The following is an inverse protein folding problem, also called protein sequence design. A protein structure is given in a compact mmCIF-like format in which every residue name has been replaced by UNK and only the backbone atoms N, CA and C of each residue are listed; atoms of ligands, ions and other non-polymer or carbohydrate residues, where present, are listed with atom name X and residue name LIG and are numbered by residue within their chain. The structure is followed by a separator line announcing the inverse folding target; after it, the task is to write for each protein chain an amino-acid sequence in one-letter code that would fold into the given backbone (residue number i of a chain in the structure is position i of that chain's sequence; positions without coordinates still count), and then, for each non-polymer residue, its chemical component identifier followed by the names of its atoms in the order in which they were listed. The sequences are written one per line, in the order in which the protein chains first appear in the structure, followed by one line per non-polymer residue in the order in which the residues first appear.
data_IF_258893271324
#
_entry.id   IF_258893271324
#
_cell.length_a   1.000
_cell.length_b   1.000
_cell.length_c   1.000
_cell.angle_alpha   90.00
_cell.angle_beta   90.00
_cell.angle_gamma   90.00
#
_symmetry.space_group_name_H-M   'P 1'
#
loop_
_entity.id
_entity.type
_entity.pdbx_description
1 polymer ?
#
# COMPACT_ATOMS: atom_id res chain seq x y z
N UNK A 1 20.12 -2.47 -20.07
CA UNK A 1 20.40 -3.75 -19.46
C UNK A 1 19.14 -5.04 -19.33
N UNK A 2 19.46 -5.84 -19.12
CA UNK A 2 18.03 -7.24 -18.43
C UNK A 2 18.45 -7.79 -17.64
N UNK A 3 17.74 -8.08 -16.24
CA UNK A 3 17.73 -9.24 -15.44
C UNK A 3 16.38 -9.97 -15.58
N UNK A 4 16.57 -10.97 -14.55
CA UNK A 4 15.22 -11.81 -14.49
C UNK A 4 15.22 -12.59 -13.14
N UNK A 5 13.85 -12.87 -12.71
CA UNK A 5 13.84 -13.19 -11.25
C UNK A 5 12.45 -14.28 -11.55
N UNK A 6 12.55 -15.94 -10.82
CA UNK A 6 11.46 -16.41 -11.71
C UNK A 6 11.20 -17.41 -10.39
N UNK A 7 10.02 -17.24 -9.52
CA UNK A 7 9.15 -17.81 -8.23
C UNK A 7 8.55 -19.29 -8.59
N UNK A 8 8.97 -20.02 -7.91
CA UNK A 8 8.88 -21.28 -7.98
C UNK A 8 7.69 -21.29 -7.14
N UNK A 9 6.82 -22.60 -7.08
CA UNK A 9 6.35 -23.40 -6.34
C UNK A 9 6.19 -24.49 -6.14
N UNK A 10 6.38 -25.69 -5.29
CA UNK A 10 6.64 -26.59 -4.76
C UNK A 10 5.39 -28.02 -5.00
N UNK A 11 5.31 -29.01 -5.46
CA UNK A 11 3.93 -29.79 -5.42
C UNK A 11 4.77 -31.50 -5.23
N UNK A 12 4.20 -31.48 -4.04
CA UNK A 12 4.80 -32.75 -3.60
C UNK A 12 6.54 -32.74 -3.92
N UNK A 13 7.28 -31.85 -2.81
CA UNK A 13 9.04 -31.24 -3.26
C UNK A 13 9.27 -31.30 -4.60
N UNK A 14 8.30 -31.29 -5.58
CA UNK A 14 9.33 -30.92 -7.41
C UNK A 14 8.43 -29.46 -7.61
N UNK A 15 10.00 -28.60 -7.70
CA UNK A 15 9.51 -27.31 -8.18
C UNK A 15 9.03 -26.94 -9.35
N UNK A 16 7.86 -26.05 -9.49
CA UNK A 16 7.90 -25.68 -10.94
C UNK A 16 7.70 -24.19 -11.04
N UNK A 17 8.23 -23.68 -12.11
CA UNK A 17 7.99 -22.53 -12.33
C UNK A 17 6.73 -21.89 -12.21
N UNK A 18 6.45 -21.07 -11.62
CA UNK A 18 5.08 -20.57 -11.26
C UNK A 18 5.14 -19.00 -12.21
N UNK A 19 6.06 -18.24 -11.93
CA UNK A 19 6.23 -17.31 -12.56
C UNK A 19 7.78 -16.87 -13.23
N UNK A 20 7.75 -16.39 -14.20
CA UNK A 20 9.19 -15.31 -14.59
C UNK A 20 8.84 -14.15 -15.31
N UNK A 21 9.73 -13.11 -14.22
CA UNK A 21 9.92 -11.42 -14.19
C UNK A 21 10.99 -11.71 -15.21
N UNK A 22 10.91 -10.63 -16.22
CA UNK A 22 11.89 -10.09 -17.23
C UNK A 22 12.06 -8.21 -16.96
N UNK A 23 13.27 -7.98 -16.26
CA UNK A 23 12.81 -6.02 -16.10
C UNK A 23 13.74 -6.15 -16.97
N UNK A 24 13.57 -5.01 -17.92
CA UNK A 24 14.58 -4.45 -19.01
C UNK A 24 14.59 -2.85 -18.45
N UNK A 25 15.87 -2.53 -18.21
CA UNK A 25 16.48 -0.88 -18.05
C UNK A 25 16.99 -0.45 -19.08
N UNK A 26 16.53 0.98 -18.84
CA UNK A 26 17.01 2.11 -19.89
C UNK A 26 18.63 1.84 -19.70
N UNK A 27 19.39 3.09 -20.97
CA UNK A 27 20.78 3.16 -21.02
C UNK A 27 21.44 4.18 -19.38
N UNK A 28 20.06 4.59 -18.24
CA UNK A 28 20.40 5.14 -17.22
C UNK A 28 20.10 4.27 -15.85
N UNK A 29 20.08 2.58 -16.17
CA UNK A 29 19.49 1.69 -15.29
C UNK A 29 18.24 1.88 -14.61
N UNK A 30 17.30 2.82 -14.91
CA UNK A 30 15.60 2.92 -14.91
C UNK A 30 14.94 1.44 -15.43
N UNK A 31 14.51 0.81 -14.62
CA UNK A 31 13.36 0.01 -14.81
C UNK A 31 12.09 0.40 -16.27
N UNK A 32 12.28 0.16 -17.49
CA UNK A 32 12.00 0.53 -18.69
C UNK A 32 10.44 -0.28 -18.77
N UNK A 33 10.57 -1.49 -18.96
CA UNK A 33 9.82 -2.40 -18.96
C UNK A 33 9.80 -3.60 -18.66
N UNK A 34 8.89 -4.19 -17.73
CA UNK A 34 8.66 -5.24 -16.90
C UNK A 34 7.57 -6.69 -17.51
N UNK A 35 8.39 -7.63 -18.08
CA UNK A 35 7.62 -8.21 -18.69
C UNK A 35 7.31 -9.25 -17.27
N UNK A 36 5.90 -10.29 -17.18
CA UNK A 36 5.31 -11.40 -16.24
C UNK A 36 4.81 -12.42 -17.22
N UNK A 37 6.01 -13.71 -16.87
CA UNK A 37 5.63 -14.79 -17.55
C UNK A 37 4.44 -15.85 -16.66
N UNK A 38 3.71 -16.04 -17.09
CA UNK A 38 2.73 -17.13 -15.55
C UNK A 38 2.66 -18.46 -16.55
N UNK A 39 2.85 -19.36 -15.58
CA UNK A 39 3.32 -20.71 -15.93
C UNK A 39 2.04 -21.71 -14.98
N UNK A 40 1.72 -22.50 -15.80
CA UNK A 40 0.71 -23.32 -14.69
C UNK A 40 1.36 -25.14 -14.91
N UNK A 41 0.97 -25.75 -13.82
CA UNK A 41 1.73 -27.27 -13.80
C UNK A 41 0.53 -28.27 -14.01
N UNK A 42 0.86 -28.53 -15.26
CA UNK A 42 -0.23 -29.80 -15.81
C UNK A 42 0.67 -31.26 -16.54
N UNK A 43 -0.03 -32.33 -16.26
CA UNK A 43 0.29 -33.37 -16.03
C UNK A 43 1.90 -33.70 -16.31
N UNK A 44 2.96 -33.39 -15.18
CA UNK A 44 3.76 -33.89 -14.79
C UNK A 44 4.58 -32.58 -15.70
N UNK A 45 4.02 -31.48 -16.20
CA UNK A 45 4.53 -30.63 -17.08
C UNK A 45 4.54 -29.04 -16.95
N UNK A 46 5.63 -28.34 -17.29
CA UNK A 46 5.48 -26.72 -16.93
C UNK A 46 4.80 -26.28 -18.21
N UNK A 47 3.24 -25.70 -18.44
CA UNK A 47 2.98 -24.85 -19.48
C UNK A 47 3.04 -23.48 -19.37
N UNK A 48 3.13 -22.75 -20.20
CA UNK A 48 3.12 -21.36 -20.82
C UNK A 48 1.69 -21.10 -20.70
N UNK A 49 1.17 -20.24 -19.70
CA UNK A 49 -0.29 -19.34 -19.85
C UNK A 49 0.00 -18.69 -20.41
N UNK A 50 0.15 -17.28 -20.52
CA UNK A 50 0.49 -15.97 -20.78
C UNK A 50 1.59 -15.08 -20.39
N UNK A 51 1.62 -13.84 -21.13
CA UNK A 51 2.36 -12.85 -20.69
C UNK A 51 1.55 -11.47 -20.28
N UNK A 52 2.40 -10.70 -19.90
CA UNK A 52 1.94 -9.53 -19.46
C UNK A 52 2.84 -8.20 -19.86
N UNK A 53 2.58 -7.29 -20.08
CA UNK A 53 3.48 -6.53 -20.11
C UNK A 53 2.96 -5.00 -19.21
N UNK A 54 4.46 -4.70 -18.75
CA UNK A 54 4.23 -3.20 -17.96
C UNK A 54 5.43 -2.20 -18.41
N UNK A 55 4.71 -1.02 -19.18
CA UNK A 55 5.89 0.16 -19.23
C UNK A 55 6.07 1.01 -17.94
N UNK A 56 7.41 1.96 -17.86
CA UNK A 56 7.26 3.00 -17.12
C UNK A 56 8.23 4.07 -17.66
N UNK A 57 7.41 5.32 -17.35
CA UNK A 57 8.11 6.58 -18.06
C UNK A 57 8.68 7.39 -16.70
N UNK A 58 9.65 8.10 -16.71
CA UNK A 58 9.95 8.94 -15.71
C UNK A 58 9.88 9.92 -16.07
N UNK A 59 9.68 11.68 -15.31
CA UNK A 59 10.25 13.14 -15.70
C UNK A 59 11.87 12.75 -15.71
N UNK A 60 12.53 13.83 -15.63
CA UNK A 60 13.87 14.64 -16.10
C UNK A 60 14.63 14.68 -14.64
N UNK A 61 13.55 14.49 -13.39
CA UNK A 61 14.13 14.03 -12.21
C UNK A 61 13.94 12.80 -11.59
N UNK A 62 13.63 11.97 -12.92
CA UNK A 62 13.85 10.16 -11.99
C UNK A 62 12.44 10.08 -11.55
N UNK A 63 11.40 10.64 -11.44
CA UNK A 63 10.55 10.26 -10.80
C UNK A 63 8.95 9.61 -11.64
N UNK A 64 8.56 8.52 -11.44
CA UNK A 64 7.46 7.83 -12.28
C UNK A 64 6.41 8.67 -12.69
N UNK A 65 6.37 8.81 -13.86
CA UNK A 65 5.09 10.04 -14.23
C UNK A 65 4.37 9.21 -14.99
N UNK A 66 4.56 8.18 -15.54
CA UNK A 66 3.36 6.84 -16.46
C UNK A 66 3.43 5.27 -15.45
N UNK A 67 2.79 4.85 -15.23
CA UNK A 67 3.33 2.90 -14.99
C UNK A 67 1.97 2.65 -16.84
N UNK A 68 2.01 1.61 -17.40
CA UNK A 68 0.82 1.82 -18.53
C UNK A 68 1.37 -0.18 -18.18
N UNK A 69 0.17 -0.95 -18.31
CA UNK A 69 -0.20 -2.00 -18.12
C UNK A 69 -1.21 -2.66 -19.18
N UNK A 70 -0.41 -3.95 -20.20
CA UNK A 70 -1.03 -3.85 -21.59
C UNK A 70 -1.01 -5.14 -21.02
N UNK A 71 -2.28 -5.98 -21.54
CA UNK A 71 -2.91 -7.55 -21.72
C UNK A 71 -1.84 -8.34 -22.43
N UNK A 72 -2.53 -9.71 -22.38
CA UNK A 72 -1.92 -10.78 -23.13
C UNK A 72 -2.09 -10.60 -24.85
N UNK A 73 -2.81 -9.70 -25.17
CA UNK A 73 -3.32 -9.39 -26.81
C UNK A 73 -1.95 -8.28 -27.08
N UNK A 74 -1.37 -8.04 -26.33
CA UNK A 74 -0.66 -6.36 -26.04
C UNK A 74 -1.49 -5.17 -26.14
N UNK A 75 -3.15 -5.25 -26.16
CA UNK A 75 -3.79 -4.19 -25.52
C UNK A 75 -3.33 -3.59 -24.36
N UNK A 76 -3.17 -2.16 -24.19
CA UNK A 76 -3.56 -1.20 -23.02
C UNK A 76 -4.11 -1.42 -22.28
N UNK A 77 -4.53 -1.88 -21.15
CA UNK A 77 -5.38 -2.62 -20.15
C UNK A 77 -5.85 -1.45 -18.76
N UNK A 78 -4.50 -0.89 -18.75
CA UNK A 78 -4.55 0.01 -17.57
C UNK A 78 -3.35 1.13 -17.52
N UNK A 79 -3.76 2.64 -17.14
CA UNK A 79 -2.64 3.41 -17.00
C UNK A 79 -2.51 3.95 -16.04
N UNK A 80 -1.54 4.22 -14.75
CA UNK A 80 -1.24 5.07 -13.90
C UNK A 80 -0.25 6.56 -14.09
N UNK A 81 -0.84 7.82 -13.61
CA UNK A 81 -0.18 8.75 -14.27
C UNK A 81 -0.47 9.46 -12.84
N UNK A 82 0.97 10.33 -12.81
CA UNK A 82 1.53 10.71 -11.61
C UNK A 82 1.75 12.17 -11.76
N UNK A 83 1.66 13.11 -10.86
CA UNK A 83 1.99 14.71 -10.62
C UNK A 83 2.28 14.86 -9.28
N UNK A 84 3.79 15.79 -9.20
CA UNK A 84 4.47 15.62 -8.00
C UNK A 84 4.40 17.64 -7.71
N UNK A 85 4.42 18.26 -6.28
CA UNK A 85 4.88 19.41 -6.17
C UNK A 85 6.28 19.42 -6.68
N UNK A 86 6.30 20.64 -6.38
CA UNK A 86 8.29 21.21 -6.20
C UNK A 86 9.11 20.08 -5.37
N UNK A 87 8.77 19.55 -4.26
CA UNK A 87 9.38 19.18 -3.53
C UNK A 87 9.57 17.80 -4.15
N UNK A 88 8.66 17.90 -5.29
CA UNK A 88 8.99 15.78 -5.34
C UNK A 88 7.71 15.21 -4.59
N UNK A 89 6.70 15.52 -4.33
CA UNK A 89 5.71 14.81 -3.24
C UNK A 89 5.19 14.55 -3.86
N UNK A 90 4.18 13.81 -4.58
CA UNK A 90 2.99 12.96 -5.55
C UNK A 90 1.40 13.89 -5.01
N UNK A 91 1.04 14.54 -5.69
CA UNK A 91 -0.05 15.52 -5.21
C UNK A 91 -1.08 14.78 -6.14
N UNK A 92 -1.04 14.26 -7.15
CA UNK A 92 -2.15 13.58 -7.88
C UNK A 92 -1.44 12.46 -8.71
N UNK A 93 -2.43 10.68 -8.69
CA UNK A 93 -2.46 9.76 -9.20
C UNK A 93 -4.09 9.73 -9.82
N UNK A 94 -3.58 9.34 -11.44
CA UNK A 94 -4.91 9.22 -12.11
C UNK A 94 -4.93 7.63 -12.56
N UNK A 95 -5.59 6.82 -12.40
CA UNK A 95 -5.93 5.29 -12.62
C UNK A 95 -6.76 5.26 -14.15
N UNK A 96 -6.79 5.24 -15.34
CA UNK A 96 -7.70 4.60 -16.27
C UNK A 96 -7.81 3.22 -16.46
N UNK A 97 -8.68 2.57 -16.84
CA UNK A 97 -8.39 1.55 -17.57
C UNK A 97 -9.40 1.18 -19.03
N UNK A 98 -9.09 0.60 -19.67
CA UNK A 98 -10.27 0.85 -20.86
C UNK A 98 -11.39 0.62 -20.87
N UNK A 99 -12.54 0.67 -19.41
CA UNK A 99 -13.20 0.83 -19.28
C UNK A 99 -13.86 1.77 -17.93
N UNK A 100 -14.45 3.11 -18.73
CA UNK A 100 -14.44 4.50 -18.07
C UNK A 100 -14.81 4.27 -16.75
N UNK A 101 -15.47 3.65 -16.39
CA UNK A 101 -16.51 3.44 -14.77
C UNK A 101 -15.80 3.17 -14.01
N UNK A 102 -14.41 2.20 -14.38
CA UNK A 102 -13.54 2.60 -13.31
C UNK A 102 -12.29 3.14 -13.19
N UNK A 103 -12.05 4.20 -14.04
CA UNK A 103 -11.67 5.26 -13.87
C UNK A 103 -11.76 6.23 -12.47
N UNK A 104 -10.41 6.73 -11.65
CA UNK A 104 -10.15 6.75 -10.80
C UNK A 104 -9.30 8.40 -10.63
N UNK A 105 -9.33 8.76 -9.57
CA UNK A 105 -7.80 9.63 -9.17
C UNK A 105 -7.95 9.68 -7.70
N UNK A 106 -6.69 9.56 -7.53
CA UNK A 106 -6.84 10.31 -5.99
C UNK A 106 -5.54 11.68 -6.22
N UNK A 107 -6.16 12.08 -4.50
CA UNK A 107 -5.17 13.67 -4.67
C UNK A 107 -4.62 13.52 -3.11
N UNK A 108 -3.67 14.36 -2.85
CA UNK A 108 -2.88 14.27 -1.47
C UNK A 108 -2.31 15.72 -1.13
N UNK A 109 -2.88 16.18 -0.25
CA UNK A 109 -1.99 17.23 0.77
C UNK A 109 -1.40 16.75 1.94
N UNK A 110 -0.23 18.28 1.87
CA UNK A 110 1.14 17.76 2.78
C UNK A 110 1.09 19.07 3.66
N UNK A 111 1.14 18.97 4.93
CA UNK A 111 1.81 20.24 5.72
C UNK A 111 3.43 20.51 5.61
N UNK A 112 4.04 21.33 5.87
CA UNK A 112 4.87 21.76 5.94
C UNK A 112 6.40 20.75 5.84
N UNK A 113 5.81 20.26 6.90
CA UNK A 113 7.03 18.72 7.48
C UNK A 113 7.06 17.77 6.56
N UNK A 114 6.07 17.79 5.29
CA UNK A 114 6.22 16.78 4.38
C UNK A 114 5.10 15.60 4.57
N UNK A 115 4.62 15.90 5.60
CA UNK A 115 3.30 14.42 6.05
C UNK A 115 1.78 15.02 5.43
N UNK A 116 1.64 13.69 4.90
CA UNK A 116 -0.04 13.64 4.62
C UNK A 116 -1.27 14.26 5.51
N UNK A 117 -1.48 15.50 5.19
CA UNK A 117 -2.79 15.99 6.19
C UNK A 117 -4.07 15.62 5.90
N UNK A 118 -4.23 15.32 3.96
CA UNK A 118 -5.69 15.26 3.53
C UNK A 118 -4.98 14.31 2.53
N UNK A 119 -6.30 13.25 2.21
CA UNK A 119 -5.99 12.23 0.96
C UNK A 119 -7.21 12.03 0.85
N UNK A 120 -7.63 12.15 -0.26
CA UNK A 120 -9.02 11.14 -1.56
C UNK A 120 -8.83 10.12 -2.38
N UNK A 121 -10.01 9.81 -2.68
CA UNK A 121 -10.32 9.24 -3.57
C UNK A 121 -11.47 9.95 -4.60
N UNK A 122 -11.62 9.67 -6.18
CA UNK A 122 -12.13 9.98 -6.44
C UNK A 122 -12.48 9.18 -7.29
N UNK A 123 -14.03 10.02 -8.24
CA UNK A 123 -14.22 8.87 -10.08
C UNK A 123 -14.00 10.01 -10.51
N UNK A 124 -13.81 10.31 -11.61
CA UNK A 124 -13.84 11.20 -12.97
C UNK A 124 -14.83 12.25 -12.91
N UNK A 125 -16.04 12.17 -12.10
CA UNK A 125 -17.34 12.83 -11.94
C UNK A 125 -16.61 14.26 -10.96
N UNK A 126 -15.54 13.86 -10.42
CA UNK A 126 -14.77 14.96 -9.20
C UNK A 126 -16.05 14.72 -7.98
N UNK A 127 -16.75 13.49 -7.82
CA UNK A 127 -17.49 12.67 -6.82
C UNK A 127 -16.28 12.05 -6.26
N UNK A 128 -16.04 12.22 -4.07
CA UNK A 128 -15.27 11.55 -3.44
C UNK A 128 -15.96 10.58 -2.92
N UNK A 129 -15.25 9.63 -3.80
CA UNK A 129 -15.63 7.58 -2.89
C UNK A 129 -15.00 7.75 -1.54
N UNK A 130 -14.08 8.41 -1.35
CA UNK A 130 -12.78 7.98 0.17
C UNK A 130 -12.34 9.63 0.27
N UNK A 131 -12.16 9.83 1.51
CA UNK A 131 -11.62 10.76 2.42
C UNK A 131 -11.00 10.34 3.20
N UNK A 132 -9.78 10.82 3.69
CA UNK A 132 -9.07 10.56 4.61
C UNK A 132 -8.00 11.79 5.03
N UNK A 133 -8.16 12.11 6.84
CA UNK A 133 -7.54 13.28 6.96
C UNK A 133 -6.58 12.64 7.86
N UNK A 134 -5.50 12.94 8.30
CA UNK A 134 -4.55 13.05 9.34
C UNK A 134 -3.79 14.49 10.37
N UNK A 135 -3.67 13.77 11.72
CA UNK A 135 -3.43 15.16 12.20
C UNK A 135 -2.14 14.98 13.15
N UNK A 136 -0.72 15.38 13.42
CA UNK A 136 0.22 14.92 14.11
C UNK A 136 0.15 15.39 15.29
N UNK A 137 0.97 15.94 16.14
CA UNK A 137 1.41 16.55 17.27
C UNK A 137 3.01 17.26 16.97
N UNK A 138 2.86 17.84 18.00
CA UNK A 138 4.61 18.86 17.64
C UNK A 138 5.81 18.25 17.46
N UNK A 139 5.59 16.58 17.47
CA UNK A 139 6.76 15.91 17.20
C UNK A 139 6.83 14.83 16.23
N UNK A 140 5.42 15.12 15.55
CA UNK A 140 5.69 14.84 14.08
C UNK A 140 4.95 13.44 13.89
N UNK A 141 4.41 12.90 15.64
CA UNK A 141 3.63 11.89 15.45
C UNK A 141 2.13 11.89 15.14
N UNK A 142 1.37 10.82 14.87
CA UNK A 142 0.02 10.57 14.25
C UNK A 142 -1.00 10.72 15.40
N UNK A 143 -1.56 11.37 15.35
CA UNK A 143 -2.47 11.65 16.56
C UNK A 143 -3.84 11.29 16.22
N UNK A 144 -4.28 11.15 15.06
CA UNK A 144 -5.82 11.62 14.29
C UNK A 144 -5.56 10.49 13.07
N UNK A 145 -6.40 10.01 12.71
CA UNK A 145 -6.93 9.56 11.10
C UNK A 145 -8.42 9.45 10.83
N UNK A 146 -8.72 10.03 10.16
CA UNK A 146 -10.35 9.86 9.96
C UNK A 146 -10.34 8.95 8.21
N UNK A 147 -11.67 8.26 8.20
CA UNK A 147 -11.58 7.63 7.11
C UNK A 147 -13.38 7.92 6.97
N UNK A 148 -13.63 8.90 6.22
CA UNK A 148 -15.39 8.95 5.21
C UNK A 148 -14.99 8.41 3.89
N UNK A 149 -15.89 7.62 4.15
CA UNK A 149 -16.12 6.58 3.15
C UNK A 149 -17.14 6.84 2.51
N UNK A 150 -17.51 6.58 1.27
CA UNK A 150 -18.99 6.87 0.50
C UNK A 150 -19.65 5.96 0.93
N UNK A 151 -21.15 6.37 0.84
CA UNK A 151 -22.06 5.61 2.14
C UNK A 151 -22.07 4.11 2.57
N UNK A 152 -20.91 4.31 3.73
CA UNK A 152 -20.08 3.58 4.67
C UNK A 152 -20.17 4.69 5.70
N UNK A 153 -19.91 3.51 7.00
CA UNK A 153 -19.63 4.42 8.07
C UNK A 153 -18.21 5.03 8.55
N UNK A 154 -18.46 6.37 9.01
CA UNK A 154 -17.14 7.16 9.24
C UNK A 154 -16.48 6.35 10.21
N UNK A 155 -14.81 6.02 9.82
CA UNK A 155 -13.79 5.63 10.71
C UNK A 155 -13.22 6.89 11.44
N UNK A 156 -12.85 6.53 12.45
CA UNK A 156 -11.72 7.37 13.36
C UNK A 156 -10.89 6.41 13.78
N UNK A 157 -9.56 6.68 13.88
CA UNK A 157 -8.64 6.08 15.01
C UNK A 157 -7.59 7.51 16.31
N UNK A 158 -7.73 7.19 17.28
CA UNK A 158 -6.63 7.86 17.79
C UNK A 158 -5.08 6.85 18.24
N UNK A 159 -4.19 7.85 18.32
CA UNK A 159 -2.97 7.35 18.50
C UNK A 159 -2.24 7.79 19.84
N UNK A 160 -1.74 6.83 20.62
CA UNK A 160 -1.24 7.77 21.74
C UNK A 160 0.07 7.01 21.80
N UNK A 161 1.31 8.28 22.50
CA UNK A 161 2.44 7.76 21.89
C UNK A 161 3.07 7.50 23.95
N UNK A 162 4.04 6.74 24.21
CA UNK A 162 4.86 7.27 25.65
C UNK A 162 5.92 8.11 25.43
N UNK A 163 6.69 8.26 26.55
CA UNK A 163 7.96 9.47 26.23
C UNK A 163 8.59 8.87 25.37
N UNK A 164 8.81 8.08 25.11
CA UNK A 164 9.99 7.13 24.35
C UNK A 164 9.37 7.59 22.77
N UNK A 165 8.69 7.79 22.53
CA UNK A 165 7.67 7.91 21.58
C UNK A 165 7.50 7.12 20.70
N UNK A 166 7.02 5.72 21.44
CA UNK A 166 6.37 4.69 20.93
C UNK A 166 5.09 4.10 21.30
N UNK A 167 4.58 3.53 19.79
CA UNK A 167 2.76 3.73 20.29
C UNK A 167 2.39 3.08 21.24
N UNK A 168 1.67 3.21 22.30
CA UNK A 168 1.21 2.27 23.37
C UNK A 168 -0.54 1.82 23.52
N UNK A 169 -0.83 2.73 22.45
CA UNK A 169 -2.63 2.87 22.29
C UNK A 169 -3.05 3.30 20.90
N UNK A 170 -3.82 2.05 20.61
CA UNK A 170 -4.51 3.02 19.23
C UNK A 170 -6.63 2.78 20.17
N UNK A 171 -7.17 3.37 19.97
CA UNK A 171 -8.84 3.66 19.76
C UNK A 171 -9.19 3.82 18.61
N UNK A 172 -9.93 2.47 17.79
CA UNK A 172 -10.86 3.06 17.17
C UNK A 172 -12.11 3.56 17.43
N UNK A 173 -12.63 4.24 16.00
CA UNK A 173 -14.00 4.60 16.61
C UNK A 173 -14.83 3.98 14.91
N UNK A 174 -16.16 3.50 15.24
CA UNK A 174 -16.97 3.63 13.56
C UNK A 174 -18.32 4.67 14.41
N UNK A 175 -18.34 5.70 13.73
CA UNK A 175 -19.25 6.51 13.52
C UNK A 175 -19.56 7.23 14.87
N UNK A 176 -18.10 7.80 15.42
CA UNK A 176 -17.83 8.10 16.44
C UNK A 176 -17.98 7.70 17.89
N UNK A 177 -18.48 6.33 17.75
CA UNK A 177 -18.44 5.49 18.75
C UNK A 177 -17.40 4.39 18.85
N UNK A 178 -16.65 4.33 19.89
CA UNK A 178 -15.66 3.28 20.37
C UNK A 178 -15.69 1.92 20.36
N UNK A 179 -15.56 1.29 18.93
CA UNK A 179 -15.49 0.16 18.37
C UNK A 179 -14.36 -0.98 18.95
N UNK A 180 -13.10 -0.80 19.35
CA UNK A 180 -12.38 -1.07 19.58
C UNK A 180 -10.95 -0.12 20.73
N UNK A 181 -10.32 -0.94 21.47
CA UNK A 181 -8.77 -0.30 22.19
C UNK A 181 -8.31 -0.92 21.88
N UNK A 182 -7.12 -0.90 21.98
CA UNK A 182 -5.62 -1.86 21.49
C UNK A 182 -4.36 -0.80 22.42
N UNK A 183 -3.78 -1.92 23.40
CA UNK A 183 -3.09 -1.38 24.46
C UNK A 183 -1.88 -2.10 23.92
N UNK A 184 -0.52 -1.85 23.92
CA UNK A 184 0.65 -2.23 23.71
C UNK A 184 1.13 -2.14 24.81
N UNK A 185 2.26 -3.78 25.37
CA UNK A 185 3.22 -3.03 26.32
C UNK A 185 4.79 -4.22 25.18
N UNK A 186 5.53 -2.42 25.75
CA UNK A 186 7.02 -2.73 24.64
C UNK A 186 7.96 -2.99 25.40
N UNK A 187 9.19 -3.47 24.17
CA UNK A 187 10.57 -4.05 24.60
C UNK A 187 11.15 -2.29 24.47
N UNK A 188 12.60 -2.53 25.00
CA UNK A 188 13.27 -1.08 24.64
C UNK A 188 13.81 -0.65 23.34
N UNK A 189 13.51 -1.51 22.40
CA UNK A 189 14.02 -1.31 20.99
C UNK A 189 12.57 -1.27 20.37
N UNK A 190 11.10 -1.05 20.89
CA UNK A 190 9.88 -1.03 20.45
C UNK A 190 9.45 -2.27 19.90
N UNK A 191 9.65 -2.92 20.44
CA UNK A 191 9.09 -4.35 19.50
C UNK A 191 7.93 -4.86 20.73
N UNK A 192 6.40 -5.02 19.87
CA UNK A 192 5.56 -5.22 20.78
C UNK A 192 5.78 -6.82 21.55
N UNK A 193 5.69 -6.99 22.93
CA UNK A 193 5.75 -7.67 23.67
C UNK A 193 4.54 -8.35 24.28
N UNK A 194 3.40 -7.27 24.30
CA UNK A 194 2.32 -7.80 24.57
C UNK A 194 1.28 -6.77 24.24
N UNK A 195 -0.22 -6.87 23.62
CA UNK A 195 -0.96 -6.48 22.85
C UNK A 195 -2.71 -7.11 23.26
N UNK A 196 -3.27 -6.00 24.84
CA UNK A 196 -4.68 -6.38 24.50
C UNK A 196 -5.59 -5.47 24.02
N UNK A 197 -6.49 -6.58 23.59
CA UNK A 197 -7.98 -6.01 22.14
C UNK A 197 -9.21 -5.55 23.70
N UNK A 198 -9.75 -4.84 23.64
CA UNK A 198 -10.36 -4.47 24.78
C UNK A 198 -12.05 -3.81 23.57
N UNK A 199 -12.98 -4.39 23.94
CA UNK A 199 -14.70 -4.06 23.09
C UNK A 199 -14.80 -2.98 23.91
N UNK A 200 -16.31 -1.99 23.50
CA UNK A 200 -16.64 -0.78 24.43
C UNK A 200 -16.77 -1.55 25.60
N UNK A 201 -16.48 0.07 26.57
CA UNK A 201 -16.39 0.10 27.59
C UNK A 201 -15.35 -1.20 28.28
N UNK A 202 -14.37 -1.07 27.86
CA UNK A 202 -13.11 -2.24 28.55
C UNK A 202 -13.46 -2.99 28.99
N UNK A 203 -14.31 -4.30 28.08
CA UNK A 203 -14.00 -5.19 28.24
C UNK A 203 -13.18 -6.36 27.36
N UNK A 204 -12.08 -6.51 27.87
CA UNK A 204 -10.84 -7.39 27.36
C UNK A 204 -11.60 -8.31 26.61
N UNK A 205 -10.93 -7.97 25.43
CA UNK A 205 -11.06 -9.67 24.17
C UNK A 205 -10.16 -10.55 24.27
N UNK A 206 -8.97 -10.28 23.87
CA UNK A 206 -7.92 -10.97 23.47
C UNK A 206 -6.70 -10.33 24.06
N UNK A 207 -5.72 -11.04 24.80
CA UNK A 207 -4.19 -10.67 24.80
C UNK A 207 -3.46 -11.75 24.19
N UNK A 208 -2.52 -11.02 23.46
CA UNK A 208 -1.38 -11.47 22.76
C UNK A 208 -0.52 -11.81 23.41
N UNK A 209 1.16 -12.27 23.06
CA UNK A 209 2.07 -12.18 23.95
C UNK A 209 3.05 -12.84 22.98
N UNK A 210 3.83 -11.67 22.76
CA UNK A 210 5.35 -12.31 21.84
C UNK A 210 6.32 -12.83 22.82
N UNK A 211 7.22 -13.54 22.70
CA UNK A 211 8.33 -13.90 23.11
C UNK A 211 9.55 -13.55 21.66
N UNK A 212 10.57 -12.62 22.52
CA UNK A 212 11.26 -12.18 21.40
C UNK A 212 12.62 -12.53 21.85
N UNK A 213 13.59 -13.35 21.44
CA UNK A 213 14.84 -14.03 21.04
C UNK A 213 15.63 -12.74 20.53
N UNK A 214 17.08 -12.51 20.98
CA UNK A 214 18.01 -11.42 20.31
C UNK A 214 19.20 -12.19 19.97
N UNK A 215 19.81 -12.57 19.31
CA UNK A 215 21.15 -13.02 18.84
C UNK A 215 21.92 -12.09 18.36
N UNK A 216 22.95 -12.03 18.13
CA UNK A 216 24.21 -11.03 18.48
C UNK A 216 24.74 -11.39 16.94
#
# INVERSE_FOLDING_TARGET
MISDSTIYTYYSDKPYVRERNVFVYDKNKKLKELIIKNYSWKDTTTVYNSERKITYKYDAQSRLLEKAEYDRSGKLSSTDRYLYDNKGRKIKELYQTDTERYNRYSSYQYNQQGNVIESGIYNMGNEPQMKRTFKYNADNLLIERTYDIKNSKKLKALFSYDKKKQLVKVQQFINDKVYYVNEFVLDQKGNVLESMFYLPGNKPLVKHIHQIEYYD
#
